data_IF_708788732418
#
_entry.id   IF_708788732418
#
_cell.length_a   1.000
_cell.length_b   1.000
_cell.length_c   1.000
_cell.angle_alpha   90.00
_cell.angle_beta   90.00
_cell.angle_gamma   90.00
#
_symmetry.space_group_name_H-M   'P 1'
#
loop_
_entity.id
_entity.type
_entity.pdbx_description
1 polymer ?
#
# COMPACT_ATOMS: atom_id res chain seq x y z
N UNK A 1 6.29 -7.77 9.90
CA UNK A 1 5.34 -6.79 10.37
C UNK A 1 6.29 -5.92 11.73
N UNK A 2 6.39 -7.11 12.89
CA UNK A 2 6.73 -6.42 14.48
C UNK A 2 8.13 -5.90 13.80
N UNK A 3 9.51 -6.08 13.50
CA UNK A 3 10.30 -5.08 13.22
C UNK A 3 10.14 -3.96 12.54
N UNK A 4 8.96 -3.67 11.84
CA UNK A 4 8.68 -2.39 11.19
C UNK A 4 8.20 -1.61 11.72
N UNK A 5 7.49 -1.83 12.56
CA UNK A 5 6.60 -1.30 13.71
C UNK A 5 7.16 -0.12 14.56
N UNK A 6 8.53 -1.92 15.16
CA UNK A 6 9.69 -1.37 16.08
C UNK A 6 10.49 -0.44 15.76
N UNK A 7 10.59 -0.20 14.01
CA UNK A 7 11.27 0.83 13.45
C UNK A 7 10.81 1.99 13.39
N UNK A 8 9.73 2.05 13.43
CA UNK A 8 9.19 3.04 13.01
C UNK A 8 9.00 3.65 14.33
N UNK A 9 8.36 3.35 15.51
CA UNK A 9 8.23 3.71 16.81
C UNK A 9 9.94 4.36 17.14
N UNK A 10 11.05 3.46 16.87
CA UNK A 10 12.28 3.99 17.41
C UNK A 10 12.86 5.36 16.20
N UNK A 11 12.44 5.15 15.42
CA UNK A 11 12.67 6.61 14.36
C UNK A 11 11.76 7.58 15.16
N UNK A 12 10.24 7.86 15.61
CA UNK A 12 9.45 8.47 16.05
C UNK A 12 10.20 9.18 16.96
N UNK A 13 10.51 8.16 18.58
CA UNK A 13 11.01 8.87 19.72
C UNK A 13 12.45 9.36 19.41
N UNK A 14 13.57 8.99 18.68
CA UNK A 14 14.77 9.33 18.27
C UNK A 14 13.95 11.22 18.04
N UNK A 15 13.18 11.39 17.04
CA UNK A 15 13.40 12.82 16.34
C UNK A 15 12.47 13.63 17.36
N UNK A 16 11.59 13.11 18.34
CA UNK A 16 10.66 13.70 19.16
C UNK A 16 11.46 14.08 20.21
N UNK A 17 12.36 13.34 20.46
CA UNK A 17 14.15 14.00 21.57
C UNK A 17 14.82 15.18 21.02
N UNK A 18 14.89 14.89 20.14
CA UNK A 18 15.43 16.32 19.52
C UNK A 18 14.84 17.36 19.21
N UNK A 19 13.23 17.29 19.43
CA UNK A 19 12.27 18.61 19.58
C UNK A 19 11.91 19.34 17.85
N UNK A 20 11.89 17.87 17.13
CA UNK A 20 11.54 18.11 15.65
C UNK A 20 10.25 16.74 15.17
N UNK A 21 9.61 16.94 15.78
CA UNK A 21 8.69 15.99 15.93
C UNK A 21 7.89 16.39 14.29
N UNK A 22 7.32 17.65 14.42
CA UNK A 22 6.26 17.97 13.64
C UNK A 22 6.46 17.77 11.95
N UNK A 23 5.15 16.81 11.64
CA UNK A 23 5.40 15.67 10.03
C UNK A 23 6.21 14.76 9.86
N UNK A 24 7.34 13.91 10.62
CA UNK A 24 8.00 13.20 10.74
C UNK A 24 6.78 11.85 10.76
N UNK A 25 5.43 11.95 11.10
CA UNK A 25 4.90 10.64 11.01
C UNK A 25 4.48 10.64 9.44
N UNK A 26 3.99 12.21 8.83
CA UNK A 26 3.61 11.70 7.32
C UNK A 26 5.00 11.41 6.49
N UNK A 27 6.20 11.91 6.72
CA UNK A 27 7.46 11.55 6.16
C UNK A 27 7.14 9.72 6.17
N UNK A 28 7.10 9.20 7.03
CA UNK A 28 7.19 7.76 7.50
C UNK A 28 6.20 7.01 6.60
N UNK A 29 5.04 7.59 6.84
CA UNK A 29 3.82 7.24 6.00
C UNK A 29 4.14 7.34 3.90
N UNK A 30 4.53 8.33 4.06
CA UNK A 30 5.05 8.42 2.37
C UNK A 30 6.30 7.46 2.17
N UNK A 31 6.87 7.32 3.24
CA UNK A 31 8.16 6.45 2.52
C UNK A 31 7.73 5.11 2.49
N UNK A 32 6.79 4.80 3.18
CA UNK A 32 6.35 3.55 3.55
C UNK A 32 5.61 3.01 2.22
N UNK A 33 4.62 4.05 1.61
CA UNK A 33 3.66 4.21 0.34
C UNK A 33 4.67 3.83 -0.73
N UNK A 34 5.82 4.69 -0.75
CA UNK A 34 6.65 4.74 -2.08
C UNK A 34 7.51 3.56 -1.93
N UNK A 35 8.11 2.98 -0.82
CA UNK A 35 9.24 1.68 -0.56
C UNK A 35 7.93 0.81 -1.05
N UNK A 36 6.94 0.46 -0.79
CA UNK A 36 6.01 -0.50 -1.42
C UNK A 36 5.47 -0.28 -2.76
N UNK A 37 5.39 0.49 -3.21
CA UNK A 37 4.79 0.92 -5.03
C UNK A 37 7.00 0.69 -5.33
N UNK A 38 7.67 0.53 -5.43
CA UNK A 38 8.94 0.80 -5.50
C UNK A 38 9.08 -1.34 -5.80
N UNK A 39 8.81 -1.55 -4.69
CA UNK A 39 8.78 -3.24 -4.54
C UNK A 39 8.10 -3.95 -5.75
N UNK A 40 6.69 -3.24 -5.61
CA UNK A 40 5.57 -4.15 -5.99
C UNK A 40 6.00 -3.89 -7.96
N UNK A 41 6.79 -2.65 -8.58
CA UNK A 41 6.95 -2.10 -9.64
C UNK A 41 8.56 -3.18 -9.96
N UNK A 42 9.38 -3.26 -8.80
CA UNK A 42 10.29 -4.55 -9.57
C UNK A 42 10.17 -5.55 -9.23
N UNK A 43 9.22 -6.23 -8.52
CA UNK A 43 8.85 -7.38 -8.56
C UNK A 43 7.77 -8.06 -9.57
N UNK A 44 7.07 -7.14 -9.76
CA UNK A 44 6.42 -7.40 -11.01
C UNK A 44 6.87 -6.98 -12.60
N UNK A 45 7.85 -6.38 -12.57
CA UNK A 45 8.42 -5.82 -13.35
C UNK A 45 7.48 -5.24 -14.36
N UNK A 46 6.81 -3.74 -14.08
CA UNK A 46 5.96 -3.07 -14.31
C UNK A 46 6.70 -2.17 -15.47
N UNK A 47 6.43 -2.03 -16.51
CA UNK A 47 6.50 -1.00 -17.52
C UNK A 47 7.05 0.86 -16.94
N UNK A 48 6.02 0.99 -15.81
CA UNK A 48 5.64 2.56 -15.30
C UNK A 48 5.44 2.40 -13.99
N UNK A 49 6.36 2.97 -12.87
CA UNK A 49 6.10 3.74 -11.91
C UNK A 49 4.19 4.35 -12.33
N UNK A 50 3.35 3.29 -11.39
CA UNK A 50 2.13 3.96 -11.15
C UNK A 50 1.62 4.88 -10.41
N UNK A 51 1.57 6.02 -10.08
CA UNK A 51 1.22 7.47 -9.20
C UNK A 51 0.90 6.78 -8.64
N UNK A 52 0.50 6.85 -7.16
CA UNK A 52 -0.39 6.56 -5.89
C UNK A 52 -1.22 7.99 -5.34
N UNK A 53 -2.33 8.02 -4.99
CA UNK A 53 -2.48 9.33 -4.72
C UNK A 53 -3.97 8.89 -3.44
N UNK A 54 -3.38 9.53 -2.67
CA UNK A 54 -4.49 9.73 -1.20
C UNK A 54 -5.87 9.99 -1.88
N UNK A 55 -6.96 9.62 -1.67
CA UNK A 55 -8.43 9.84 -2.26
C UNK A 55 -9.37 9.44 -1.07
N UNK A 56 -10.37 10.50 -0.54
CA UNK A 56 -11.43 9.80 0.23
C UNK A 56 -12.42 8.64 -0.61
N UNK A 57 -12.51 7.75 -0.07
CA UNK A 57 -13.06 7.13 -0.52
C UNK A 57 -14.17 6.28 0.44
N UNK A 58 -15.66 5.51 0.17
CA UNK A 58 -16.32 4.49 1.14
C UNK A 58 -15.50 3.80 1.93
N UNK A 59 -16.03 3.42 3.33
CA UNK A 59 -15.53 2.90 4.72
C UNK A 59 -14.83 1.36 4.14
N UNK A 60 -15.41 1.00 3.20
CA UNK A 60 -14.88 -0.32 2.80
C UNK A 60 -13.87 -0.46 1.82
N UNK A 61 -13.60 0.82 1.08
CA UNK A 61 -13.21 0.74 0.19
C UNK A 61 -11.50 1.45 0.46
N UNK A 62 -10.36 -0.32 0.53
CA UNK A 62 -9.33 0.27 1.00
C UNK A 62 -8.40 1.12 -0.52
N UNK A 63 -8.83 0.89 -1.63
CA UNK A 63 -7.69 1.06 -2.54
C UNK A 63 -8.50 0.90 -3.55
N UNK A 64 -7.79 1.26 -5.12
CA UNK A 64 -8.61 1.25 -6.59
C UNK A 64 -7.02 1.47 -7.57
N UNK A 65 -7.07 1.02 -8.29
CA UNK A 65 -6.17 0.87 -9.86
C UNK A 65 -7.39 1.71 -10.59
N UNK A 66 -6.61 2.79 -11.08
CA UNK A 66 -7.62 3.32 -12.44
C UNK A 66 -7.33 3.16 -13.65
N UNK A 67 -7.41 2.26 -14.41
CA UNK A 67 -6.91 1.68 -15.77
C UNK A 67 -6.89 3.28 -16.43
N UNK A 68 -8.20 3.62 -16.45
CA UNK A 68 -8.04 4.86 -17.79
C UNK A 68 -7.33 5.63 -17.30
N UNK A 69 -7.04 5.96 -16.15
CA UNK A 69 -5.75 6.73 -15.84
C UNK A 69 -4.18 6.35 -15.56
N UNK A 70 -4.07 5.12 -15.53
CA UNK A 70 -3.04 4.58 -15.02
C UNK A 70 -2.29 5.39 -13.58
N UNK A 71 -3.40 5.19 -12.91
CA UNK A 71 -3.31 5.82 -11.23
C UNK A 71 -3.88 4.66 -10.56
N UNK A 72 -2.85 4.53 -9.03
CA UNK A 72 -3.92 3.98 -7.65
C UNK A 72 -3.63 4.95 -6.93
N UNK A 73 -5.25 4.39 -6.33
CA UNK A 73 -5.70 5.26 -5.47
C UNK A 73 -5.58 4.50 -3.82
N UNK A 74 -5.59 5.31 -2.68
CA UNK A 74 -5.35 4.86 -1.79
C UNK A 74 -6.49 5.27 -0.93
N UNK A 75 -7.12 4.86 0.27
CA UNK A 75 -8.37 5.74 0.92
C UNK A 75 -7.20 6.40 1.67
N UNK A 76 -7.63 7.93 1.58
CA UNK A 76 -7.20 8.48 2.85
C UNK A 76 -7.26 8.64 3.96
N UNK A 77 -8.33 7.89 4.55
CA UNK A 77 -8.92 7.61 6.45
C UNK A 77 -7.82 6.62 6.54
N UNK A 78 -6.63 6.04 5.89
CA UNK A 78 -6.05 4.98 6.11
C UNK A 78 -4.50 5.72 5.95
N UNK A 79 -4.18 6.33 5.69
CA UNK A 79 -3.19 6.91 5.32
C UNK A 79 -2.04 7.58 6.24
N UNK A 80 -2.29 7.64 7.32
CA UNK A 80 -2.35 8.53 8.34
C UNK A 80 -1.78 7.28 9.50
N UNK A 81 -0.85 6.34 9.14
CA UNK A 81 -1.18 4.98 10.32
C UNK A 81 0.03 5.23 11.34
N UNK A 82 1.07 6.25 11.14
CA UNK A 82 1.70 6.48 12.11
C UNK A 82 1.19 7.81 13.09
N UNK A 83 0.13 8.29 13.02
CA UNK A 83 -0.19 8.79 14.00
C UNK A 83 -1.16 8.02 14.79
N UNK A 84 -1.45 6.80 14.82
CA UNK A 84 -2.63 6.20 15.16
C UNK A 84 -1.71 4.95 16.30
N UNK A 85 -2.32 4.94 17.50
CA UNK A 85 -1.76 4.39 18.90
C UNK A 85 -1.46 2.92 18.58
N UNK A 86 -0.26 2.54 19.17
CA UNK A 86 0.35 1.28 18.93
C UNK A 86 -0.32 -0.15 18.69
N UNK A 87 -1.70 -0.85 18.97
CA UNK A 87 -1.86 -2.35 18.45
C UNK A 87 -2.67 -1.99 17.23
N UNK A 88 -3.21 -0.82 16.78
CA UNK A 88 -3.65 -0.84 15.27
C UNK A 88 -2.80 -0.15 14.58
N UNK A 89 -2.08 0.22 14.63
CA UNK A 89 -0.80 0.76 13.66
C UNK A 89 -0.50 0.03 12.92
N UNK A 90 -0.72 -1.42 13.68
CA UNK A 90 -0.19 -3.01 13.28
C UNK A 90 -0.77 -3.31 11.83
N UNK A 91 -2.49 -3.50 12.24
CA UNK A 91 -3.40 -3.45 11.37
C UNK A 91 -3.28 -3.22 10.01
N UNK A 92 -3.35 -1.58 10.35
CA UNK A 92 -3.22 -0.47 9.43
C UNK A 92 -2.18 -0.50 8.40
N UNK A 93 -1.34 -0.55 8.90
CA UNK A 93 0.52 -0.79 8.22
C UNK A 93 0.38 -1.79 7.47
N UNK A 94 -0.26 -3.06 7.62
CA UNK A 94 -0.12 -4.16 6.86
C UNK A 94 -1.63 -3.98 5.83
N UNK A 95 -2.47 -3.02 6.20
CA UNK A 95 -3.30 -3.01 4.74
C UNK A 95 -3.04 -2.29 4.41
N UNK A 96 -2.48 -1.05 4.28
CA UNK A 96 -1.96 -0.25 3.52
C UNK A 96 -0.98 -0.59 2.47
N UNK A 97 0.07 -1.80 2.93
CA UNK A 97 0.80 -2.51 2.20
C UNK A 97 0.25 -3.49 1.50
N UNK A 98 -0.64 -4.04 1.85
CA UNK A 98 -1.28 -5.30 1.21
C UNK A 98 -2.18 -4.29 0.16
N UNK A 99 -2.57 -3.43 0.38
CA UNK A 99 -3.65 -2.77 -0.82
C UNK A 99 -2.82 -2.23 -1.75
N UNK A 100 -2.10 -1.71 -1.67
CA UNK A 100 -1.07 -1.31 -2.83
C UNK A 100 -0.14 -1.99 -3.55
N UNK A 101 0.06 -3.19 -2.69
CA UNK A 101 0.42 -4.78 -3.71
C UNK A 101 -0.86 -4.88 -4.45
N UNK A 102 -1.96 -5.37 -4.34
CA UNK A 102 -2.99 -5.85 -4.55
C UNK A 102 -3.67 -4.92 -6.22
N UNK A 103 -3.19 -3.26 -5.77
CA UNK A 103 -3.46 -2.59 -6.96
C UNK A 103 -2.53 -2.52 -7.41
N UNK A 104 -1.55 -2.59 -7.62
CA UNK A 104 -0.36 -2.90 -8.50
C UNK A 104 -0.23 -4.14 -9.27
N UNK A 105 -0.92 -5.26 -8.68
CA UNK A 105 -1.22 -6.46 -9.36
C UNK A 105 -2.43 -6.97 -10.26
N UNK A 106 -3.01 -5.33 -10.01
CA UNK A 106 -4.31 -5.25 -11.18
C UNK A 106 -3.24 -4.09 -12.09
N UNK A 107 -2.61 -3.55 -11.86
CA UNK A 107 -2.02 -2.54 -13.04
C UNK A 107 -1.24 -3.50 -13.80
N UNK A 108 -0.02 -4.70 -12.98
CA UNK A 108 0.34 -5.66 -13.71
C UNK A 108 -0.83 -6.62 -15.16
N UNK A 109 -1.70 -6.85 -14.44
CA UNK A 109 -3.13 -7.88 -14.74
C UNK A 109 -3.07 -6.33 -16.35
N UNK A 110 -3.30 -5.50 -16.22
CA UNK A 110 -4.01 -4.59 -17.37
C UNK A 110 -2.57 -4.77 -18.33
N UNK A 111 -1.17 -4.25 -17.98
CA UNK A 111 0.06 -4.26 -18.88
C UNK A 111 -0.10 -5.64 -19.95
N UNK A 112 -0.64 -6.99 -19.12
CA UNK A 112 -0.25 -8.20 -19.96
C UNK A 112 -1.72 -8.46 -20.65
N UNK A 113 -2.49 -7.41 -20.76
CA UNK A 113 -3.63 -7.16 -21.56
C UNK A 113 -4.68 -8.19 -21.07
N UNK A 114 -5.01 -8.66 -20.07
CA UNK A 114 -5.98 -9.57 -19.57
C UNK A 114 -7.14 -8.18 -18.99
N UNK A 115 -8.43 -9.03 -19.90
CA UNK A 115 -9.55 -8.26 -19.34
C UNK A 115 -10.37 -8.58 -18.29
N UNK A 116 -10.58 -7.48 -18.26
CA UNK A 116 -11.77 -7.34 -17.03
C UNK A 116 -13.08 -7.21 -17.76
N UNK A 117 -13.45 -8.21 -18.40
CA UNK A 117 -14.52 -8.56 -18.81
C UNK A 117 -15.87 -8.91 -17.72
N UNK A 118 -16.84 -8.13 -18.05
CA UNK A 118 -17.81 -8.02 -17.45
C UNK A 118 -17.46 -8.22 -15.69
N UNK A 119 -16.88 -7.01 -15.71
CA UNK A 119 -16.29 -6.36 -13.99
C UNK A 119 -17.36 -6.33 -13.17
N UNK A 120 -17.39 -6.92 -12.00
CA UNK A 120 -18.78 -6.67 -11.68
C UNK A 120 -18.09 -5.51 -10.22
N UNK A 121 -18.28 -4.32 -9.57
CA UNK A 121 -17.82 -4.06 -8.67
C UNK A 121 -18.61 -4.48 -7.07
N UNK A 122 -17.53 -4.15 -6.48
CA UNK A 122 -17.88 -4.24 -4.76
C UNK A 122 -19.35 -4.03 -4.43
N UNK A 123 -19.61 -2.84 -4.98
CA UNK A 123 -20.85 -2.13 -4.57
C UNK A 123 -22.19 -2.70 -5.35
N UNK A 124 -22.19 -3.30 -6.67
CA UNK A 124 -22.74 -3.86 -7.42
C UNK A 124 -23.36 -5.23 -6.85
N UNK A 125 -22.54 -6.07 -6.13
CA UNK A 125 -22.28 -7.54 -6.06
C UNK A 125 -21.38 -7.79 -4.86
N UNK A 126 -20.95 -7.87 -4.07
CA UNK A 126 -19.59 -7.77 -3.32
C UNK A 126 -19.06 -9.23 -3.36
N UNK A 127 -19.55 -10.55 -2.97
CA UNK A 127 -19.52 -11.52 -3.35
C UNK A 127 -18.85 -12.22 -4.79
N UNK A 128 -19.73 -11.54 -5.79
CA UNK A 128 -19.94 -12.02 -7.03
C UNK A 128 -18.14 -11.26 -7.43
N UNK A 129 -18.07 -9.35 -6.84
CA UNK A 129 -16.67 -9.55 -7.09
C UNK A 129 -15.61 -9.90 -6.71
N UNK A 130 -15.58 -10.31 -5.08
CA UNK A 130 -14.59 -10.92 -5.03
C UNK A 130 -14.10 -12.32 -5.46
N UNK A 131 -14.90 -13.03 -6.20
CA UNK A 131 -14.83 -14.10 -6.51
C UNK A 131 -14.31 -14.37 -8.19
N UNK A 132 -13.92 -12.73 -9.07
CA UNK A 132 -13.66 -12.73 -10.01
C UNK A 132 -12.26 -13.17 -10.27
N UNK A 133 -11.78 -13.85 -11.08
CA UNK A 133 -10.15 -14.18 -11.66
C UNK A 133 -9.21 -13.33 -11.12
N UNK A 134 -9.26 -11.95 -11.57
CA UNK A 134 -8.54 -10.78 -11.30
C UNK A 134 -8.99 -10.43 -9.96
N UNK A 135 -9.64 -10.35 -8.96
CA UNK A 135 -9.94 -10.12 -7.71
C UNK A 135 -9.04 -11.16 -7.01
N UNK A 136 -9.28 -12.19 -7.66
CA UNK A 136 -8.54 -13.51 -6.52
C UNK A 136 -6.79 -13.73 -7.19
N UNK A 137 -6.84 -13.51 -7.91
CA UNK A 137 -5.08 -13.59 -8.39
C UNK A 137 -4.22 -12.34 -7.74
N UNK A 138 -5.28 -11.07 -7.37
CA UNK A 138 -4.86 -10.05 -7.16
C UNK A 138 -4.15 -10.31 -5.48
N UNK A 139 -5.45 -10.35 -5.01
CA UNK A 139 -5.21 -11.11 -2.68
C UNK A 139 -4.54 -11.58 -3.30
N UNK A 140 -4.34 -13.15 -4.14
CA UNK A 140 -3.45 -14.14 -3.65
C UNK A 140 -2.36 -13.93 -3.76
N UNK A 141 -1.44 -13.29 -4.79
CA UNK A 141 -0.12 -12.13 -5.07
C UNK A 141 0.17 -11.64 -3.84
N UNK A 142 -1.01 -10.40 -3.46
CA UNK A 142 -0.45 -9.71 -2.33
C UNK A 142 -0.56 -10.50 -0.97
N UNK A 143 -1.15 -11.41 -1.08
CA UNK A 143 -0.97 -12.26 0.66
C UNK A 143 0.76 -13.07 0.13
N UNK A 144 0.75 -13.48 -0.72
CA UNK A 144 2.48 -14.17 -1.18
C UNK A 144 3.75 -13.31 -0.65
N UNK A 145 3.53 -12.07 -0.89
CA UNK A 145 4.52 -11.05 -1.31
C UNK A 145 4.88 -9.80 -0.12
N UNK A 146 3.56 -9.85 0.88
CA UNK A 146 3.46 -9.23 1.78
C UNK A 146 4.98 -9.11 3.09
N UNK A 147 5.05 -9.93 3.04
CA UNK A 147 6.09 -10.16 4.34
C UNK A 147 7.66 -9.78 3.65
N UNK A 148 7.76 -10.11 1.78
CA UNK A 148 9.16 -9.69 1.43
C UNK A 148 9.06 -8.18 1.12
N UNK A 149 7.87 -7.64 1.15
CA UNK A 149 7.69 -5.96 1.06
C UNK A 149 7.78 -5.68 2.05
N UNK A 150 7.48 -6.01 3.08
CA UNK A 150 7.58 -5.74 4.59
C UNK A 150 9.11 -5.56 5.23
N UNK A 151 10.03 -6.74 4.71
CA UNK A 151 11.35 -7.01 5.03
C UNK A 151 12.17 -5.78 4.07
N UNK A 152 12.06 -5.60 2.61
CA UNK A 152 12.52 -4.70 2.10
C UNK A 152 11.93 -3.06 2.63
N UNK A 153 11.03 -2.82 2.98
CA UNK A 153 10.45 -1.38 3.60
C UNK A 153 11.63 -1.62 4.39
N UNK A 154 11.76 -2.28 5.66
CA UNK A 154 12.52 -2.18 6.70
C UNK A 154 14.25 -2.07 6.20
N UNK A 155 14.66 -2.75 5.53
CA UNK A 155 16.04 -2.05 5.11
C UNK A 155 16.40 -1.27 4.28
N UNK A 156 14.82 -0.36 3.68
CA UNK A 156 15.32 0.81 2.99
C UNK A 156 14.31 2.29 3.89
N UNK A 157 13.94 1.75 5.18
CA UNK A 157 13.20 2.93 5.60
C UNK A 157 14.17 4.26 5.40
N UNK A 158 15.19 4.13 6.26
CA UNK A 158 16.27 4.66 6.73
C UNK A 158 16.91 6.31 5.74
N UNK A 159 17.39 4.82 4.62
CA UNK A 159 17.54 5.49 3.41
C UNK A 159 16.68 6.42 2.63
N UNK A 160 15.50 6.07 2.52
CA UNK A 160 14.61 6.83 1.91
C UNK A 160 13.79 8.01 3.01
N UNK A 161 14.02 7.85 3.99
CA UNK A 161 13.92 9.20 4.92
C UNK A 161 15.35 10.47 5.47
N UNK A 162 16.01 9.94 4.82
CA UNK A 162 17.37 10.73 4.67
C UNK A 162 17.37 11.83 3.58
N UNK A 163 16.28 11.18 2.29
CA UNK A 163 16.43 11.78 0.95
C UNK A 163 16.11 13.32 0.64
#
# INVERSE_FOLDING_TARGET
>A
MKQLVYQITQIIEAIEAEGNAEGITDAIDDAVIKLTNRYAKETLNLRYYYPIFAQKMGVNNWGQYSRRYGEIYINSSYTHVCEMMNDERYDLIAELIDTILHESRHAWQDEQGIKFNNYVSSDENYEEYRNQNTEVDAREWASEHIGNAIDYIVDNLIDELMK
#
